data_IF_416693671105
#
_entry.id   IF_416693671105
#
_cell.length_a   1.000
_cell.length_b   1.000
_cell.length_c   1.000
_cell.angle_alpha   90.00
_cell.angle_beta   90.00
_cell.angle_gamma   90.00
#
_symmetry.space_group_name_H-M   'P 1'
#
loop_
_entity.id
_entity.type
_entity.pdbx_description
1 polymer ?
#
# COMPACT_ATOMS: atom_id res chain seq x y z
N UNK A 1 15.58 4.51 -9.69
CA UNK A 1 14.66 3.50 -10.27
C UNK A 1 13.40 3.95 -10.11
N UNK A 2 12.34 3.66 -11.64
CA UNK A 2 11.10 3.77 -11.05
C UNK A 2 10.31 3.09 -10.33
N UNK A 3 9.08 3.19 -9.80
CA UNK A 3 8.28 2.11 -8.81
C UNK A 3 7.36 1.22 -9.80
N UNK A 4 7.35 1.59 -10.89
CA UNK A 4 6.41 0.71 -12.20
C UNK A 4 6.72 -0.63 -12.46
N UNK A 5 8.44 -1.05 -12.18
CA UNK A 5 8.97 -2.39 -11.93
C UNK A 5 8.61 -2.93 -10.63
N UNK A 6 8.76 -2.49 -10.01
CA UNK A 6 8.01 -3.03 -8.43
C UNK A 6 6.79 -3.39 -8.37
N UNK A 7 5.67 -2.92 -8.92
CA UNK A 7 4.07 -2.99 -9.32
C UNK A 7 3.65 -3.56 -10.16
N UNK A 8 4.78 -4.13 -11.29
CA UNK A 8 4.51 -4.44 -12.22
C UNK A 8 3.22 -5.66 -12.56
N UNK A 9 3.01 -6.51 -11.38
CA UNK A 9 2.20 -7.74 -11.11
C UNK A 9 1.90 -7.53 -10.28
N UNK A 10 1.43 -6.28 -9.65
CA UNK A 10 0.73 -6.41 -8.03
C UNK A 10 -1.07 -5.53 -8.39
N UNK A 11 -1.58 -6.14 -8.24
CA UNK A 11 -3.09 -5.82 -8.52
C UNK A 11 -3.42 -4.89 -7.28
N UNK A 12 -3.97 -3.64 -7.31
CA UNK A 12 -4.53 -3.15 -6.07
C UNK A 12 -6.11 -3.64 -5.52
N UNK A 13 -6.43 -4.05 -4.44
CA UNK A 13 -7.49 -4.37 -4.00
C UNK A 13 -8.22 -3.43 -3.17
N UNK A 14 -9.37 -3.32 -3.64
CA UNK A 14 -10.30 -2.22 -2.98
C UNK A 14 -11.57 -2.89 -1.99
N UNK A 15 -12.12 -1.50 -0.98
CA UNK A 15 -13.35 -1.83 -0.51
C UNK A 15 -14.17 -0.89 -0.65
N UNK A 16 -15.78 -0.87 -0.95
CA UNK A 16 -16.78 0.04 -0.12
C UNK A 16 -16.48 1.17 1.05
N UNK A 17 -16.75 2.31 0.68
CA UNK A 17 -16.97 2.83 1.76
C UNK A 17 -18.29 3.02 2.85
N UNK A 18 -19.09 2.07 2.14
CA UNK A 18 -20.41 1.85 3.16
C UNK A 18 -19.95 0.57 3.28
N UNK A 19 -19.30 -0.47 3.06
CA UNK A 19 -18.71 -1.88 4.00
C UNK A 19 -18.83 -1.40 5.63
N UNK A 20 -18.95 -2.21 6.15
CA UNK A 20 -18.79 -2.48 7.71
C UNK A 20 -17.46 -2.32 8.04
N UNK A 21 -16.79 -2.11 9.74
CA UNK A 21 -15.70 -2.24 9.83
C UNK A 21 -15.18 -3.47 10.00
N UNK A 22 -15.97 -4.60 10.66
CA UNK A 22 -16.03 -5.79 10.83
C UNK A 22 -15.82 -6.67 9.29
N UNK A 23 -16.22 -6.30 8.09
CA UNK A 23 -16.19 -6.42 6.94
C UNK A 23 -14.33 -6.62 6.48
N UNK A 24 -14.52 -5.24 6.67
CA UNK A 24 -12.78 -4.70 6.10
C UNK A 24 -11.71 -5.35 7.57
N UNK A 25 -12.02 -5.31 8.22
CA UNK A 25 -10.92 -6.13 9.20
C UNK A 25 -10.99 -8.16 8.72
N UNK A 26 -11.89 -9.03 7.76
CA UNK A 26 -11.76 -9.66 7.46
C UNK A 26 -11.40 -10.22 6.11
N UNK A 27 -11.31 -8.49 5.28
CA UNK A 27 -11.07 -8.50 4.05
C UNK A 27 -9.22 -8.31 3.81
N UNK A 28 -8.77 -7.85 5.08
CA UNK A 28 -7.09 -7.50 5.04
C UNK A 28 -6.59 -8.58 6.14
N UNK A 29 -7.31 -9.35 6.68
CA UNK A 29 -6.40 -10.34 6.86
C UNK A 29 -6.39 -11.34 5.80
N UNK A 30 -7.84 -11.66 5.04
CA UNK A 30 -7.85 -12.90 4.30
C UNK A 30 -6.81 -12.58 2.58
N UNK A 31 -6.74 -11.36 2.40
CA UNK A 31 -5.67 -10.63 1.38
C UNK A 31 -4.35 -10.01 1.89
N UNK A 32 -3.96 -10.82 3.29
CA UNK A 32 -2.79 -10.35 4.03
C UNK A 32 -2.20 -8.77 3.27
N UNK A 33 -2.84 -8.02 3.46
CA UNK A 33 -2.99 -6.69 3.38
C UNK A 33 -3.41 -5.50 4.67
N UNK A 34 -1.84 -4.94 4.50
CA UNK A 34 -2.31 -3.68 5.61
C UNK A 34 -3.34 -2.58 5.21
N UNK A 35 -3.34 -2.70 4.08
CA UNK A 35 -4.04 -1.31 3.53
C UNK A 35 -5.29 -1.35 2.46
N UNK A 36 -6.81 -1.21 2.09
CA UNK A 36 -7.14 -1.02 1.12
C UNK A 36 -7.78 0.17 0.60
N UNK A 37 -7.89 0.74 -0.73
CA UNK A 37 -8.12 1.79 -1.45
C UNK A 37 -9.48 1.35 -1.39
N UNK A 38 -10.43 2.81 -1.05
CA UNK A 38 -11.87 2.85 -0.45
C UNK A 38 -12.30 3.45 -2.52
N UNK A 39 -12.66 2.75 -2.97
CA UNK A 39 -13.21 3.07 -4.54
C UNK A 39 -14.69 2.41 -4.66
N UNK A 40 -15.69 3.07 -5.31
CA UNK A 40 -17.04 2.13 -5.57
C UNK A 40 -16.78 1.67 -6.98
N UNK A 41 -15.91 1.77 -7.53
CA UNK A 41 -16.00 1.35 -9.02
C UNK A 41 -14.35 0.82 -9.33
N UNK A 42 -13.48 0.46 -8.21
CA UNK A 42 -12.22 -0.23 -8.87
C UNK A 42 -11.13 0.76 -9.45
N UNK A 43 -11.53 2.26 -9.76
CA UNK A 43 -11.21 3.16 -10.88
C UNK A 43 -10.74 4.18 -9.63
N UNK A 44 -11.79 5.21 -9.30
CA UNK A 44 -12.21 6.11 -8.77
C UNK A 44 -11.41 5.54 -7.04
N UNK A 45 -10.69 6.80 -6.34
CA UNK A 45 -10.34 6.77 -5.45
C UNK A 45 -11.35 8.08 -4.06
N UNK A 46 -12.23 7.20 -2.76
CA UNK A 46 -12.35 8.33 -2.65
C UNK A 46 -11.81 8.48 -1.17
N UNK A 47 -11.00 7.23 -1.21
CA UNK A 47 -9.86 7.15 0.48
C UNK A 47 -9.12 5.98 0.69
N UNK A 48 -8.15 6.09 1.58
CA UNK A 48 -7.86 4.96 1.93
C UNK A 48 -7.64 4.28 3.37
N UNK A 49 -8.10 3.17 3.66
CA UNK A 49 -8.06 2.93 5.15
C UNK A 49 -7.18 1.45 5.22
N UNK A 50 -6.46 1.96 6.75
CA UNK A 50 -5.53 0.42 6.95
C UNK A 50 -6.12 0.16 8.52
N UNK A 51 -5.09 -0.85 8.92
CA UNK A 51 -5.28 -1.62 10.15
C UNK A 51 -5.36 -0.95 10.93
N UNK A 52 -4.31 0.42 11.26
CA UNK A 52 -3.83 1.67 11.83
C UNK A 52 -4.91 2.20 12.05
N UNK A 53 -6.26 2.41 11.61
CA UNK A 53 -7.28 3.26 11.21
C UNK A 53 -8.51 2.35 12.32
N UNK A 54 -8.41 1.20 12.18
CA UNK A 54 -9.05 0.07 12.96
C UNK A 54 -8.60 0.43 14.23
N UNK A 55 -7.42 0.36 14.46
CA UNK A 55 -7.08 0.59 16.22
C UNK A 55 -6.99 1.65 16.52
N UNK A 56 -6.83 2.94 15.42
CA UNK A 56 -7.06 4.27 16.08
C UNK A 56 -8.43 4.61 16.93
N UNK A 57 -9.73 3.62 16.04
CA UNK A 57 -10.76 4.19 16.58
C UNK A 57 -11.56 3.31 17.26
N UNK A 58 -10.51 2.45 17.71
CA UNK A 58 -10.85 1.30 18.96
C UNK A 58 -11.33 2.47 20.62
N UNK A 59 -10.29 2.78 20.59
CA UNK A 59 -10.48 3.24 22.30
C UNK A 59 -12.02 4.00 22.65
N UNK A 60 -12.71 3.58 23.39
CA UNK A 60 -13.70 3.74 23.40
C UNK A 60 -15.05 3.89 22.97
N UNK A 61 -14.53 3.17 21.66
CA UNK A 61 -15.43 2.54 20.76
C UNK A 61 -15.61 1.28 20.31
N UNK A 62 -14.75 0.15 21.40
CA UNK A 62 -15.17 -1.29 21.10
C UNK A 62 -16.63 -1.58 21.40
N UNK A 63 -18.03 -1.47 21.86
CA UNK A 63 -18.52 -1.75 21.69
C UNK A 63 -19.33 -1.44 20.54
N UNK A 64 -19.23 -0.26 19.62
CA UNK A 64 -19.66 0.16 18.31
C UNK A 64 -18.95 0.34 17.10
N UNK A 65 -17.82 -1.41 17.31
CA UNK A 65 -17.06 -1.43 16.12
C UNK A 65 -17.59 -2.13 14.65
N UNK A 66 -18.78 -3.12 15.48
CA UNK A 66 -20.30 -3.45 14.36
C UNK A 66 -20.70 -2.71 13.72
N UNK A 67 -20.94 -1.44 14.09
CA UNK A 67 -21.96 -0.46 13.57
C UNK A 67 -20.81 0.57 12.44
N UNK A 68 -19.94 0.24 12.61
CA UNK A 68 -18.83 1.11 12.09
C UNK A 68 -18.83 0.95 10.67
N UNK A 69 -19.06 1.88 9.68
CA UNK A 69 -18.58 1.92 8.34
C UNK A 69 -17.26 1.97 7.90
N UNK A 70 -16.70 1.98 6.75
CA UNK A 70 -15.33 2.01 5.98
C UNK A 70 -14.94 3.96 6.19
N UNK A 71 -16.33 4.81 5.52
CA UNK A 71 -16.01 6.01 5.40
C UNK A 71 -16.45 6.77 6.61
N UNK A 72 -16.58 5.44 7.88
CA UNK A 72 -16.47 6.41 9.14
C UNK A 72 -15.21 6.59 9.79
N UNK A 73 -14.46 5.99 9.34
CA UNK A 73 -12.81 5.79 9.60
C UNK A 73 -11.27 6.05 8.44
N UNK A 74 -11.68 5.89 7.28
CA UNK A 74 -11.02 6.33 6.18
C UNK A 74 -10.70 7.72 6.34
N UNK A 75 -9.61 7.81 5.73
CA UNK A 75 -8.43 9.02 5.28
C UNK A 75 -9.48 9.45 3.58
N UNK A 76 -9.09 10.77 3.59
CA UNK A 76 -10.01 11.20 2.77
C UNK A 76 -8.85 12.07 1.24
N UNK A 77 -7.86 12.08 2.33
CA UNK A 77 -7.17 13.20 1.60
C UNK A 77 -5.93 12.08 1.18
N UNK A 78 -5.80 11.68 0.43
CA UNK A 78 -5.12 10.31 -0.08
C UNK A 78 -4.09 11.30 -1.29
N UNK A 79 -2.61 10.35 -0.44
CA UNK A 79 -1.44 11.05 -0.99
C UNK A 79 -1.29 9.74 -2.69
N UNK A 80 -1.26 9.84 -3.88
CA UNK A 80 -1.54 9.23 -4.62
C UNK A 80 0.05 9.53 -5.24
N UNK A 81 0.72 8.75 -6.03
CA UNK A 81 1.96 8.98 -6.82
C UNK A 81 1.42 8.08 -8.49
N UNK A 82 2.37 8.12 -9.51
CA UNK A 82 2.33 7.82 -10.48
C UNK A 82 3.30 6.89 -10.84
N UNK A 83 3.17 5.86 -12.10
CA UNK A 83 4.71 4.53 -12.34
C UNK A 83 5.93 5.50 -12.26
N UNK A 84 5.71 6.50 -13.01
CA UNK A 84 7.01 7.23 -13.02
C UNK A 84 8.05 7.89 -12.04
N UNK A 85 7.40 7.44 -10.63
CA UNK A 85 7.75 8.24 -9.26
C UNK A 85 9.09 7.03 -9.13
N UNK A 86 10.15 7.52 -9.06
CA UNK A 86 11.36 6.95 -8.19
C UNK A 86 10.98 6.36 -7.01
N UNK A 87 11.71 5.59 -6.77
CA UNK A 87 11.71 4.58 -5.51
C UNK A 87 11.95 5.79 -4.23
N UNK A 88 12.96 6.06 -4.35
CA UNK A 88 13.87 7.89 -3.60
C UNK A 88 12.55 8.61 -3.03
N UNK A 89 11.57 8.75 -4.41
CA UNK A 89 10.77 10.14 -4.19
C UNK A 89 9.13 9.72 -3.13
N UNK A 90 8.76 8.06 -3.78
CA UNK A 90 8.62 7.18 -2.76
C UNK A 90 9.00 7.05 -1.10
N UNK A 91 9.67 6.92 -0.83
CA UNK A 91 10.68 6.48 0.28
C UNK A 91 10.44 8.17 1.11
N UNK A 92 10.67 9.23 0.56
CA UNK A 92 10.44 10.79 0.94
C UNK A 92 9.03 10.81 1.50
N UNK A 93 7.90 10.83 0.56
CA UNK A 93 6.69 11.01 1.13
C UNK A 93 5.94 10.07 1.88
N UNK A 94 6.31 8.64 1.83
CA UNK A 94 5.94 7.67 3.26
C UNK A 94 6.92 8.12 4.31
N UNK A 95 7.82 8.81 4.18
CA UNK A 95 8.56 9.74 5.68
C UNK A 95 7.95 10.33 6.34
N UNK A 96 8.23 11.55 5.21
CA UNK A 96 7.47 12.72 5.30
C UNK A 96 5.77 12.82 6.08
N UNK A 97 5.41 11.76 5.37
CA UNK A 97 3.66 12.00 5.41
C UNK A 97 3.17 10.85 6.51
N UNK A 98 4.10 10.29 7.20
CA UNK A 98 4.10 9.46 7.95
C UNK A 98 3.04 8.33 7.18
N UNK A 99 3.02 7.74 6.47
CA UNK A 99 2.42 6.57 5.67
C UNK A 99 3.17 5.55 5.11
N UNK A 100 2.64 4.22 5.03
CA UNK A 100 3.15 3.17 4.68
C UNK A 100 2.36 2.52 2.97
N UNK A 101 1.71 3.42 2.78
CA UNK A 101 0.71 2.61 1.58
C UNK A 101 0.29 4.10 0.92
N UNK A 102 0.55 4.00 -0.68
CA UNK A 102 0.31 5.23 -1.65
C UNK A 102 -0.26 4.74 -2.73
N UNK A 103 -1.29 5.01 -3.21
CA UNK A 103 -1.96 4.55 -4.46
C UNK A 103 -1.23 5.23 -5.69
N UNK A 104 -1.18 4.35 -6.38
CA UNK A 104 -0.31 4.34 -7.88
C UNK A 104 -1.67 4.59 -8.89
N UNK A 105 -1.68 6.01 -9.56
CA UNK A 105 -2.99 6.32 -10.63
C UNK A 105 -2.21 6.45 -11.76
N UNK A 106 -2.93 6.30 -12.79
CA UNK A 106 -2.39 6.70 -14.28
C UNK A 106 -2.95 8.29 -14.01
N UNK A 107 -2.43 9.12 -15.66
CA UNK A 107 -2.65 10.47 -16.03
C UNK A 107 -3.79 10.88 -15.67
N UNK A 108 -4.92 10.19 -15.52
CA UNK A 108 -6.39 10.86 -15.26
C UNK A 108 -6.96 10.26 -14.09
N UNK A 109 -5.81 9.90 -13.13
CA UNK A 109 -6.35 10.00 -11.75
C UNK A 109 -6.74 8.57 -11.25
N UNK A 110 -6.91 7.83 -12.24
CA UNK A 110 -7.22 5.92 -12.27
C UNK A 110 -6.66 5.23 -11.37
N UNK A 111 -6.60 4.16 -10.83
CA UNK A 111 -6.48 3.54 -9.84
C UNK A 111 -5.44 2.47 -10.54
N UNK A 112 -4.20 2.51 -10.81
CA UNK A 112 -3.36 1.22 -11.01
C UNK A 112 -3.24 0.28 -10.29
N UNK A 113 -2.86 0.71 -9.02
CA UNK A 113 -2.13 -0.36 -8.14
C UNK A 113 -2.20 0.59 -6.72
N UNK A 114 -1.13 -0.09 -5.78
CA UNK A 114 -1.28 0.28 -4.39
C UNK A 114 0.52 -0.52 -4.02
N UNK A 115 1.24 0.99 -3.96
CA UNK A 115 2.83 0.75 -3.24
C UNK A 115 3.24 0.33 -1.74
N UNK A 116 3.77 -0.27 -1.30
CA UNK A 116 3.66 -0.65 0.06
C UNK A 116 5.05 -0.39 0.98
N UNK A 117 5.24 0.22 1.90
CA UNK A 117 7.12 -0.01 2.43
C UNK A 117 7.66 -1.38 2.62
N UNK A 118 6.26 -2.32 2.62
CA UNK A 118 6.85 -3.82 2.31
C UNK A 118 7.09 -3.60 1.34
N UNK A 119 6.82 -3.43 -0.13
CA UNK A 119 7.00 -3.53 -1.42
C UNK A 119 8.37 -3.07 -1.62
N UNK A 120 8.85 -1.99 -1.18
CA UNK A 120 9.97 -1.18 -1.08
C UNK A 120 11.37 -1.82 -0.73
N UNK A 121 10.71 -2.66 0.63
CA UNK A 121 12.26 -2.95 1.40
C UNK A 121 12.43 -4.66 0.62
N UNK A 122 11.14 -5.23 0.45
CA UNK A 122 11.53 -6.97 -0.79
C UNK A 122 12.26 -6.07 -1.78
N UNK A 123 12.13 -5.13 -2.66
CA UNK A 123 12.81 -4.81 -3.58
C UNK A 123 14.03 -4.91 -2.71
N UNK A 124 14.50 -3.77 -1.85
CA UNK A 124 15.77 -3.68 -1.68
C UNK A 124 16.64 -5.04 -0.98
N UNK A 125 16.17 -5.79 -0.32
CA UNK A 125 16.29 -6.82 0.06
C UNK A 125 17.08 -8.19 -1.44
N UNK A 126 15.72 -7.87 -2.09
CA UNK A 126 16.28 -9.01 -3.57
C UNK A 126 17.58 -7.99 -4.17
N UNK A 127 17.51 -6.55 -4.58
CA UNK A 127 18.21 -6.12 -4.88
C UNK A 127 20.17 -6.18 -4.29
N UNK A 128 19.87 -6.45 -3.12
CA UNK A 128 21.26 -6.87 -2.11
C UNK A 128 21.58 -8.11 -2.15
N UNK A 129 20.69 -9.10 -2.51
CA UNK A 129 20.78 -10.66 -2.81
C UNK A 129 21.53 -10.61 -4.11
N UNK A 130 20.60 -9.84 -5.32
CA UNK A 130 21.47 -10.11 -6.42
C UNK A 130 22.90 -9.37 -6.54
N UNK A 131 23.30 -8.25 -5.77
CA UNK A 131 24.48 -7.74 -5.56
C UNK A 131 25.50 -8.93 -5.63
N UNK A 132 25.24 -9.16 -3.85
CA UNK A 132 25.67 -10.23 -3.30
C UNK A 132 26.37 -11.56 -3.98
N UNK A 133 24.97 -12.04 -5.18
CA UNK A 133 25.31 -13.60 -5.55
C UNK A 133 26.19 -12.84 -6.89
N UNK A 134 26.26 -11.67 -7.46
CA UNK A 134 27.08 -11.50 -8.64
C UNK A 134 28.66 -11.36 -8.48
N UNK A 135 28.72 -10.84 -6.82
CA UNK A 135 29.78 -10.42 -6.29
C UNK A 135 30.52 -12.09 -6.16
N UNK A 136 29.89 -12.42 -5.74
CA UNK A 136 30.60 -14.29 -4.89
C UNK A 136 30.40 -15.24 -6.00
N UNK A 137 29.47 -15.07 -7.69
CA UNK A 137 30.34 -15.10 -8.54
C UNK A 137 31.44 -14.73 -9.44
N UNK A 138 32.30 -13.73 -9.18
CA UNK A 138 32.83 -12.71 -9.70
C UNK A 138 34.24 -13.17 -8.80
N UNK A 139 33.86 -13.31 -7.56
CA UNK A 139 35.13 -13.86 -7.22
C UNK A 139 35.71 -15.67 -7.09
N UNK A 140 34.52 -16.17 -7.21
CA UNK A 140 34.95 -17.51 -7.63
C UNK A 140 35.39 -17.56 -8.98
N UNK A 141 34.89 -16.64 -10.08
CA UNK A 141 35.88 -17.25 -11.71
C UNK A 141 36.78 -16.69 -11.71
N UNK A 142 37.07 -15.82 -10.62
CA UNK A 142 38.62 -15.16 -10.44
C UNK A 142 40.00 -15.65 -9.47
N UNK A 143 39.59 -16.60 -9.05
CA UNK A 143 40.25 -17.47 -8.09
C UNK A 143 40.20 -18.61 -8.59
#
# INVERSE_FOLDING_TARGET
MKIQTIIANKKAYTISAQDTVPHLVERLNALHVGALVVSPDNRTIDGIVSERDVVRVMPGKFDQLEYLHVRDIMTVNVHTCTPDATVAEIMAMMTHERIRHIPVVDSEGNLLSIISIGDIVKHYVNEISDENQALKEYVSSSG
#
